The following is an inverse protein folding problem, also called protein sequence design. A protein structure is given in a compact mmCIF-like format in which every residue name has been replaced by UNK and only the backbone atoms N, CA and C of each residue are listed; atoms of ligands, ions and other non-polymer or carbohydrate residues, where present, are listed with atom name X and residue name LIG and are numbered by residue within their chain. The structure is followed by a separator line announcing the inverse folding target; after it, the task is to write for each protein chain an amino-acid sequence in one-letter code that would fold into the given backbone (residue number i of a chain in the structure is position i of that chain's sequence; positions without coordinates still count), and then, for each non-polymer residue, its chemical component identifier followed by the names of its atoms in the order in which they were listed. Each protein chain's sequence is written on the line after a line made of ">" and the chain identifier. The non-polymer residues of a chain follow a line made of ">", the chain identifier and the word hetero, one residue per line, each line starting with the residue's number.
data_IF_529321025332
#
_entry.id   IF_529321025332
#
_cell.length_a   1.000
_cell.length_b   1.000
_cell.length_c   1.000
_cell.angle_alpha   90.00
_cell.angle_beta   90.00
_cell.angle_gamma   90.00
#
_symmetry.space_group_name_H-M   'P 1'
#
loop_
_entity.id
_entity.type
_entity.pdbx_description
1 polymer ?
#
# COMPACT_ATOMS: atom_id res chain seq x y z
N UNK A 1 19.19 3.43 -10.33
CA UNK A 1 18.39 4.14 -9.20
C UNK A 1 19.18 4.61 -7.96
N UNK A 2 19.10 5.60 -7.68
CA UNK A 2 19.47 5.51 -6.68
C UNK A 2 19.42 5.16 -4.83
N UNK A 3 20.29 5.27 -4.11
CA UNK A 3 19.57 4.53 -3.34
C UNK A 3 18.61 4.39 -2.39
N UNK A 4 18.16 5.63 -1.94
CA UNK A 4 17.14 5.97 -1.84
C UNK A 4 15.54 6.01 -2.02
N UNK A 5 15.63 5.19 -3.65
CA UNK A 5 15.07 5.58 -4.23
C UNK A 5 13.82 4.16 -4.27
N UNK A 6 15.20 3.16 -3.87
CA UNK A 6 15.16 1.18 -3.86
C UNK A 6 14.41 1.32 -2.21
N UNK A 7 14.72 1.56 -1.24
CA UNK A 7 14.10 2.23 -0.10
C UNK A 7 12.72 2.38 -0.16
N UNK A 8 12.29 4.00 -0.65
CA UNK A 8 10.93 3.94 -0.73
C UNK A 8 9.70 2.69 -1.82
N UNK A 9 10.63 2.06 -2.50
CA UNK A 9 10.03 1.39 -3.19
C UNK A 9 10.02 0.30 -2.42
N UNK A 10 10.58 -0.25 -1.76
CA UNK A 10 10.34 -1.57 -0.91
C UNK A 10 9.21 -1.19 0.17
N UNK A 11 9.86 0.36 0.75
CA UNK A 11 8.79 0.92 1.95
C UNK A 11 7.19 0.70 1.31
N UNK A 12 6.77 1.01 0.11
CA UNK A 12 5.75 1.49 -0.46
C UNK A 12 5.13 -0.21 -0.47
N UNK A 13 5.91 -0.66 -1.11
CA UNK A 13 5.20 -2.89 -1.42
C UNK A 13 4.69 -2.98 0.10
N UNK A 14 5.92 -2.70 1.24
CA UNK A 14 5.43 -3.27 2.88
C UNK A 14 4.27 -2.82 3.26
N UNK A 15 4.34 -1.73 2.92
CA UNK A 15 2.85 -0.83 3.25
C UNK A 15 1.52 -1.82 2.21
N UNK A 16 1.54 -1.54 1.23
CA UNK A 16 1.16 -2.40 -0.11
C UNK A 16 0.25 -4.01 0.65
N UNK A 17 1.47 -4.84 0.89
CA UNK A 17 1.23 -6.03 1.78
C UNK A 17 0.47 -5.94 2.94
N UNK A 18 0.80 -5.27 3.62
CA UNK A 18 0.17 -4.85 5.16
C UNK A 18 -1.21 -4.96 4.26
N UNK A 19 -1.20 -3.84 4.01
CA UNK A 19 -3.21 -3.27 3.88
C UNK A 19 -3.82 -4.47 2.98
N UNK A 20 -2.66 -5.51 2.11
CA UNK A 20 -3.79 -6.46 1.55
C UNK A 20 -3.92 -8.09 2.93
N UNK A 21 -2.68 -8.29 3.86
CA UNK A 21 -3.29 -8.98 4.71
C UNK A 21 -4.49 -8.14 5.34
N UNK A 22 -4.32 -7.30 5.95
CA UNK A 22 -5.27 -6.37 6.67
C UNK A 22 -6.72 -6.89 5.66
N UNK A 23 -6.88 -6.81 4.68
CA UNK A 23 -8.01 -6.87 3.49
C UNK A 23 -8.51 -8.71 3.35
N UNK A 24 -7.41 -9.18 3.61
CA UNK A 24 -7.37 -11.33 3.68
C UNK A 24 -8.11 -11.22 5.19
N UNK A 25 -7.72 -10.31 5.84
CA UNK A 25 -7.56 -11.27 7.45
C UNK A 25 -9.04 -10.52 7.51
N UNK A 26 -10.11 -9.37 6.64
CA UNK A 26 -11.19 -8.67 6.76
C UNK A 26 -10.73 -7.82 8.60
N UNK A 27 -9.67 -7.60 8.85
CA UNK A 27 -9.45 -6.87 9.98
C UNK A 27 -10.99 -6.29 10.28
N UNK A 28 -11.84 -6.08 10.89
CA UNK A 28 -12.89 -5.15 11.64
C UNK A 28 -12.15 -3.61 12.35
N UNK A 29 -11.41 -2.67 11.56
CA UNK A 29 -11.01 -1.33 11.94
C UNK A 29 -12.40 -0.98 12.14
N UNK A 30 -12.71 -0.99 13.64
CA UNK A 30 -13.60 0.00 14.03
C UNK A 30 -12.77 1.40 14.72
N UNK A 31 -13.61 2.67 13.70
CA UNK A 31 -13.03 3.47 13.87
C UNK A 31 -13.94 4.57 14.04
N UNK A 32 -13.63 5.59 15.15
CA UNK A 32 -14.63 6.53 16.01
C UNK A 32 -16.57 5.55 16.02
N UNK A 33 -16.24 4.64 16.42
CA UNK A 33 -17.59 3.67 16.02
C UNK A 33 -18.14 3.85 14.93
N UNK A 34 -18.05 3.38 13.90
CA UNK A 34 -17.75 2.84 12.29
C UNK A 34 -17.31 2.02 12.07
N UNK A 35 -17.64 1.13 11.71
CA UNK A 35 -16.78 -0.28 10.81
C UNK A 35 -16.36 0.10 9.66
N UNK A 36 -15.39 0.75 9.25
CA UNK A 36 -14.30 0.99 8.12
C UNK A 36 -14.71 0.05 6.96
N UNK A 37 -15.61 -0.02 6.37
CA UNK A 37 -15.89 -1.17 5.00
C UNK A 37 -14.73 -1.38 4.44
N UNK A 38 -14.41 -2.94 4.28
CA UNK A 38 -13.15 -3.44 3.68
C UNK A 38 -12.94 -2.98 2.51
N UNK A 39 -13.77 -2.29 1.67
CA UNK A 39 -13.24 -2.02 0.40
C UNK A 39 -12.65 -0.45 0.29
N UNK A 40 -12.07 -0.12 1.92
CA UNK A 40 -11.48 1.29 1.88
C UNK A 40 -10.04 0.50 1.67
N UNK A 41 -9.92 -0.28 2.36
CA UNK A 41 -8.54 -1.00 2.29
C UNK A 41 -8.03 -0.94 1.08
N UNK A 42 -8.97 -1.57 -0.15
CA UNK A 42 -8.41 -1.94 -2.00
C UNK A 42 -7.80 -0.33 -2.11
N UNK A 43 -7.99 0.88 -1.62
CA UNK A 43 -7.24 2.14 -1.99
C UNK A 43 -6.24 2.18 -1.72
N UNK A 44 -5.81 1.61 -0.02
CA UNK A 44 -4.73 1.46 0.76
C UNK A 44 -3.88 0.50 -0.18
N UNK A 45 -4.31 -0.20 -0.71
CA UNK A 45 -2.94 -1.44 -1.62
C UNK A 45 -3.05 -0.70 -2.67
N UNK A 46 -3.57 -0.67 -3.30
CA UNK A 46 -3.35 0.15 -4.25
C UNK A 46 -3.04 1.30 -5.14
N UNK A 47 -3.14 2.80 -4.15
CA UNK A 47 -1.88 3.82 -3.98
C UNK A 47 -0.56 3.40 -4.04
N UNK A 48 -0.61 2.69 -2.64
CA UNK A 48 1.06 2.34 -2.73
C UNK A 48 1.81 1.39 -3.99
N UNK A 49 0.55 0.69 -4.34
CA UNK A 49 1.44 -0.22 -5.61
C UNK A 49 1.56 0.51 -6.81
N UNK A 50 0.62 1.64 -6.80
CA UNK A 50 0.81 2.03 -8.04
C UNK A 50 1.83 3.22 -8.37
N UNK A 51 2.16 3.61 -7.07
CA UNK A 51 3.24 4.72 -6.87
C UNK A 51 4.66 3.75 -6.38
N UNK A 52 4.51 2.62 -5.96
CA UNK A 52 5.90 1.86 -6.23
C UNK A 52 6.27 1.60 -7.69
N UNK A 53 5.28 1.21 -8.32
CA UNK A 53 5.51 0.97 -9.98
C UNK A 53 5.79 1.94 -10.57
N UNK A 54 5.03 3.28 -10.57
CA UNK A 54 5.67 4.61 -11.27
C UNK A 54 6.89 4.74 -11.17
N UNK A 55 7.21 4.77 -9.76
CA UNK A 55 8.28 5.56 -8.88
C UNK A 55 9.27 4.87 -9.94
N UNK A 56 9.59 2.81 -10.05
CA UNK A 56 10.43 2.24 -10.64
C UNK A 56 10.06 2.08 -12.00
N UNK A 57 9.29 2.64 -12.65
CA UNK A 57 9.13 3.05 -14.56
C UNK A 57 10.25 4.57 -14.26
N UNK A 58 10.30 5.23 -13.53
CA UNK A 58 10.52 6.58 -13.70
C UNK A 58 12.10 6.35 -13.92
N UNK A 59 12.88 5.37 -12.69
CA UNK A 59 14.03 5.44 -12.50
C UNK A 59 14.76 4.32 -13.47
N UNK A 60 13.73 3.63 -14.19
CA UNK A 60 14.49 2.50 -15.62
C UNK A 60 14.93 3.57 -16.84
N UNK A 61 14.08 4.59 -16.87
CA UNK A 61 14.34 5.42 -17.95
C UNK A 61 15.58 6.28 -17.45
#
# INVERSE_FOLDING_TARGET
>A
MKPVTTIVVILLLAISFAQLLMLIFQVEVIAAGFHVPVWLSVFGVIIPALLAFLLWRENKK
#
